data_IF_167205800726
#
_entry.id   IF_167205800726
#
_cell.length_a   1.000
_cell.length_b   1.000
_cell.length_c   1.000
_cell.angle_alpha   90.00
_cell.angle_beta   90.00
_cell.angle_gamma   90.00
#
_symmetry.space_group_name_H-M   'P 1'
#
loop_
_entity.id
_entity.type
_entity.pdbx_description
1 polymer ?
#
# COMPACT_ATOMS: atom_id res chain seq x y z
N UNK A 1 -42.88 -28.90 -3.15
CA UNK A 1 -42.59 -27.39 -3.05
C UNK A 1 -41.84 -26.93 -1.30
N UNK A 2 -42.00 -27.86 -0.51
CA UNK A 2 -41.03 -28.04 0.59
C UNK A 2 -39.48 -27.75 0.26
N UNK A 3 -39.06 -28.71 -0.72
CA UNK A 3 -37.62 -28.86 -1.53
C UNK A 3 -37.13 -28.06 -1.85
N UNK A 4 -38.13 -27.31 -2.67
CA UNK A 4 -37.51 -25.98 -3.49
C UNK A 4 -37.39 -25.01 -2.69
N UNK A 5 -37.83 -24.52 -1.44
CA UNK A 5 -37.94 -23.57 -0.49
C UNK A 5 -36.83 -24.06 0.37
N UNK A 6 -36.38 -24.94 0.36
CA UNK A 6 -35.30 -25.72 1.03
C UNK A 6 -34.04 -24.93 0.41
N UNK A 7 -33.90 -25.52 -0.80
CA UNK A 7 -32.62 -25.18 -2.12
C UNK A 7 -32.67 -23.99 -1.88
N UNK A 8 -33.55 -23.17 -1.84
CA UNK A 8 -33.40 -21.84 -2.50
C UNK A 8 -32.86 -20.85 -0.92
N UNK A 9 -33.42 -21.40 0.37
CA UNK A 9 -32.39 -20.95 1.39
C UNK A 9 -31.25 -21.16 1.66
N UNK A 10 -30.47 -22.49 0.89
CA UNK A 10 -29.16 -22.54 1.19
C UNK A 10 -28.48 -21.87 0.31
N UNK A 11 -29.13 -21.93 -1.32
CA UNK A 11 -28.37 -20.70 -2.19
C UNK A 11 -27.97 -19.32 -1.19
N UNK A 12 -28.87 -19.42 -1.12
CA UNK A 12 -29.35 -17.77 -0.51
C UNK A 12 -28.36 -17.14 0.44
N UNK A 13 -28.11 -18.42 1.53
CA UNK A 13 -27.09 -18.11 2.41
C UNK A 13 -25.85 -18.61 1.96
N UNK A 14 -25.45 -19.23 1.75
CA UNK A 14 -23.81 -19.49 0.77
C UNK A 14 -23.80 -18.37 -0.39
N UNK A 15 -24.21 -17.59 -0.91
CA UNK A 15 -24.40 -16.28 -1.70
C UNK A 15 -23.95 -15.02 -0.85
N UNK A 16 -24.87 -15.23 0.06
CA UNK A 16 -24.29 -14.09 1.15
C UNK A 16 -23.08 -14.13 2.11
N UNK A 17 -23.01 -15.50 1.81
CA UNK A 17 -21.29 -15.47 3.23
C UNK A 17 -20.49 -15.21 2.15
N UNK A 18 -20.82 -15.83 0.96
CA UNK A 18 -19.62 -15.94 -0.20
C UNK A 18 -19.35 -14.44 -0.44
N UNK A 19 -20.54 -13.29 -0.32
CA UNK A 19 -20.42 -11.89 -0.53
C UNK A 19 -19.31 -11.37 0.83
N UNK A 20 -19.82 -11.77 2.06
CA UNK A 20 -19.21 -11.47 3.41
C UNK A 20 -17.58 -12.02 2.98
N UNK A 21 -17.42 -13.02 2.91
CA UNK A 21 -15.92 -13.17 3.23
C UNK A 21 -15.38 -12.55 1.63
N UNK A 22 -16.26 -12.46 0.69
CA UNK A 22 -14.90 -11.85 -0.73
C UNK A 22 -15.47 -10.17 -1.00
N UNK A 23 -15.67 -9.81 0.28
CA UNK A 23 -15.20 -8.01 0.48
C UNK A 23 -13.92 -7.19 0.24
N UNK A 24 -13.67 -6.58 -0.63
CA UNK A 24 -12.55 -5.76 -0.59
C UNK A 24 -12.54 -4.37 0.02
N UNK A 25 -11.69 -4.44 1.83
CA UNK A 25 -12.04 -3.13 1.85
C UNK A 25 -10.69 -2.43 2.04
N UNK A 26 -10.47 -1.12 2.01
CA UNK A 26 -9.33 0.09 2.40
C UNK A 26 -9.23 0.51 3.66
N UNK A 27 -8.02 0.73 3.99
CA UNK A 27 -7.47 1.42 5.32
C UNK A 27 -7.04 3.35 4.59
N UNK A 28 -7.25 3.98 5.28
CA UNK A 28 -6.01 4.85 4.29
C UNK A 28 -5.18 5.65 5.70
N UNK A 29 -3.83 5.64 5.53
CA UNK A 29 -2.34 6.18 6.63
C UNK A 29 -1.67 7.57 5.52
N UNK A 30 -2.00 8.14 6.93
CA UNK A 30 -1.18 9.63 6.24
C UNK A 30 -0.47 10.01 7.13
N UNK A 31 1.30 10.19 6.91
CA UNK A 31 2.28 11.35 7.41
C UNK A 31 2.42 12.21 6.85
N UNK A 32 2.96 13.25 7.57
CA UNK A 32 3.46 14.26 7.31
C UNK A 32 5.06 14.27 8.09
N UNK A 33 6.09 14.37 7.29
CA UNK A 33 7.16 14.84 7.42
C UNK A 33 7.89 16.17 7.41
N UNK A 34 8.22 17.44 8.06
CA UNK A 34 8.68 18.43 8.11
C UNK A 34 10.18 18.35 8.71
N UNK A 35 11.28 19.30 8.06
CA UNK A 35 12.02 20.37 8.15
C UNK A 35 12.83 20.99 7.62
N UNK A 36 13.60 21.49 7.66
CA UNK A 36 13.77 23.46 7.93
C UNK A 36 13.98 23.18 5.73
N UNK A 37 14.54 22.70 5.44
CA UNK A 37 14.32 22.46 3.89
C UNK A 37 12.76 21.95 2.71
N UNK A 38 12.00 21.19 3.67
CA UNK A 38 11.06 20.34 2.90
C UNK A 38 10.22 20.16 3.44
N UNK A 39 8.96 19.92 3.22
CA UNK A 39 7.52 18.95 3.76
C UNK A 39 7.84 17.77 2.92
N UNK A 40 7.11 16.96 3.48
CA UNK A 40 6.50 15.59 2.33
C UNK A 40 5.13 15.40 3.20
N UNK A 41 4.31 15.19 1.95
CA UNK A 41 3.24 14.48 3.07
C UNK A 41 3.00 12.89 1.97
N UNK A 42 3.13 12.41 2.79
CA UNK A 42 2.71 10.60 1.86
C UNK A 42 1.32 10.13 2.47
N UNK A 43 0.73 9.80 1.44
CA UNK A 43 -1.02 9.30 1.83
C UNK A 43 -0.68 7.51 1.42
N UNK A 44 -1.11 6.95 1.96
CA UNK A 44 -1.27 5.08 2.20
C UNK A 44 -2.46 4.71 1.99
N UNK A 45 -3.30 3.84 0.75
CA UNK A 45 -4.07 3.34 0.51
C UNK A 45 -3.75 2.20 0.59
N UNK A 46 -4.25 0.95 1.84
CA UNK A 46 -3.75 0.04 1.89
C UNK A 46 -5.35 -0.70 1.95
N UNK A 47 -5.18 -1.70 0.90
CA UNK A 47 -6.02 -2.79 0.17
C UNK A 47 -5.83 -4.17 0.89
N UNK A 48 -7.33 -4.79 1.46
CA UNK A 48 -6.89 -5.60 2.27
C UNK A 48 -8.55 -6.78 1.63
N UNK A 49 -8.23 -7.88 1.99
CA UNK A 49 -9.72 -8.71 2.23
C UNK A 49 -9.17 -10.39 3.16
N UNK A 50 -10.44 -10.52 3.92
CA UNK A 50 -10.05 -11.26 5.00
C UNK A 50 -9.03 -11.25 5.93
N UNK A 51 -8.65 -9.53 6.35
CA UNK A 51 -7.18 -9.52 7.06
C UNK A 51 -6.26 -9.33 6.08
N UNK A 52 -5.87 -9.69 4.93
CA UNK A 52 -4.61 -10.03 4.24
C UNK A 52 -4.52 -8.70 3.41
N UNK A 53 -3.53 -8.40 3.59
CA UNK A 53 -2.88 -6.66 2.17
C UNK A 53 -2.49 -8.08 1.53
N UNK A 54 -3.27 -7.16 0.18
CA UNK A 54 -3.01 -7.69 -1.41
C UNK A 54 -2.55 -6.76 -2.25
N UNK A 55 -2.51 -5.20 -2.07
CA UNK A 55 -2.20 -4.04 -2.76
C UNK A 55 -1.96 -2.91 -1.76
N UNK A 56 -1.22 -1.96 -2.03
CA UNK A 56 -0.71 -0.75 -1.56
C UNK A 56 -0.70 0.53 -2.92
N UNK A 57 -0.95 1.66 -2.48
CA UNK A 57 -0.95 2.80 -3.06
C UNK A 57 -1.10 4.13 -2.25
N UNK A 58 0.48 4.41 -2.69
CA UNK A 58 1.29 5.27 -2.16
C UNK A 58 1.18 6.94 -2.74
N UNK A 59 0.80 7.77 -2.47
CA UNK A 59 0.58 9.09 -3.11
C UNK A 59 1.84 10.26 -1.84
N UNK A 60 2.72 10.47 -2.72
CA UNK A 60 3.65 10.96 -2.12
C UNK A 60 3.67 12.78 -2.35
N UNK A 61 3.33 14.24 -1.74
CA UNK A 61 3.78 15.49 -2.36
C UNK A 61 4.80 15.53 -1.39
N UNK A 62 5.61 16.22 -2.43
CA UNK A 62 6.86 17.18 -1.76
C UNK A 62 6.85 18.70 -1.96
N UNK A 63 6.94 19.43 -1.08
CA UNK A 63 7.36 20.74 -1.32
C UNK A 63 8.19 21.67 -0.62
N UNK A 64 9.35 21.84 -1.20
CA UNK A 64 10.40 21.83 -1.18
C UNK A 64 10.76 23.94 -1.04
N UNK A 65 11.99 24.30 -0.68
CA UNK A 65 12.41 25.75 -0.28
C UNK A 65 13.50 26.16 -1.86
N UNK A 66 13.61 25.17 -2.45
CA UNK A 66 14.06 25.72 -3.59
C UNK A 66 14.03 24.25 -4.80
N UNK A 67 14.22 24.60 -5.94
CA UNK A 67 14.10 23.35 -7.21
C UNK A 67 15.27 22.49 -6.82
N UNK A 68 16.40 23.37 -6.32
CA UNK A 68 17.63 22.09 -6.45
C UNK A 68 17.45 21.22 -5.01
N UNK A 69 16.97 21.83 -4.19
CA UNK A 69 16.36 20.56 -3.28
C UNK A 69 15.23 19.51 -3.55
N UNK A 70 14.15 19.97 -4.50
CA UNK A 70 13.08 19.33 -4.84
C UNK A 70 14.10 18.05 -6.01
N UNK A 71 15.07 18.86 -6.68
CA UNK A 71 15.46 17.75 -7.58
C UNK A 71 15.87 16.56 -6.96
N UNK A 72 16.92 17.10 -5.93
CA UNK A 72 17.81 15.85 -5.02
C UNK A 72 16.38 15.10 -4.29
N UNK A 73 16.00 15.34 -3.93
CA UNK A 73 14.66 14.36 -3.32
C UNK A 73 13.67 13.63 -4.15
N UNK A 74 13.67 14.46 -5.07
CA UNK A 74 12.87 13.59 -6.30
C UNK A 74 13.71 12.50 -6.85
N UNK A 75 14.75 12.83 -6.79
CA UNK A 75 15.85 11.77 -7.82
C UNK A 75 16.24 10.76 -6.82
N UNK A 76 16.33 10.80 -5.19
CA UNK A 76 16.49 9.58 -4.43
C UNK A 76 15.08 8.89 -4.35
N UNK A 77 13.97 9.14 -4.11
CA UNK A 77 12.75 8.55 -4.46
C UNK A 77 12.86 7.87 -5.52
N UNK A 78 12.89 8.73 -6.86
CA UNK A 78 12.77 7.72 -8.43
C UNK A 78 13.74 6.49 -8.37
N UNK A 79 15.11 6.42 -7.73
CA UNK A 79 15.76 5.51 -8.08
C UNK A 79 16.06 4.36 -7.08
N UNK A 80 15.34 5.05 -5.72
CA UNK A 80 14.52 3.40 -4.89
C UNK A 80 13.65 2.83 -5.65
N UNK A 81 12.79 3.69 -5.99
CA UNK A 81 11.50 3.24 -6.57
C UNK A 81 11.86 2.25 -8.09
N UNK A 82 12.84 2.53 -8.71
CA UNK A 82 13.63 2.10 -10.62
C UNK A 82 14.05 0.33 -9.68
N UNK A 83 14.74 1.16 -8.50
CA UNK A 83 15.49 -0.35 -8.11
C UNK A 83 14.40 -1.69 -7.46
N UNK A 84 13.47 -1.19 -6.62
CA UNK A 84 12.40 -2.03 -6.62
C UNK A 84 11.74 -2.46 -7.41
N UNK A 85 11.23 -1.78 -8.56
CA UNK A 85 11.11 -2.15 -9.66
C UNK A 85 11.61 -3.21 -10.37
N UNK A 86 12.73 -3.15 -10.86
CA UNK A 86 13.94 -3.89 -11.80
C UNK A 86 14.34 -5.34 -10.75
N UNK A 87 13.50 -5.05 -9.52
CA UNK A 87 14.28 -6.36 -8.54
C UNK A 87 13.03 -7.45 -7.42
N UNK A 88 12.26 -6.53 -7.47
CA UNK A 88 11.03 -6.85 -6.92
C UNK A 88 9.78 -7.41 -7.88
N UNK A 89 10.10 -6.52 -8.97
CA UNK A 89 8.46 -6.96 -10.35
C UNK A 89 7.54 -5.98 -9.15
N UNK A 90 6.45 -6.21 -10.19
CA UNK A 90 4.88 -5.36 -9.92
C UNK A 90 4.85 -4.03 -9.13
N UNK A 91 5.78 -3.34 -9.16
CA UNK A 91 6.03 -2.03 -8.61
C UNK A 91 5.75 -1.02 -9.66
N UNK A 92 4.56 -0.49 -9.52
CA UNK A 92 4.54 0.92 -10.92
C UNK A 92 4.63 2.19 -9.86
N UNK A 93 5.32 3.09 -10.50
CA UNK A 93 5.53 4.13 -10.26
C UNK A 93 5.74 5.49 -10.84
N UNK A 94 5.12 6.64 -10.68
CA UNK A 94 5.07 7.81 -11.24
C UNK A 94 5.67 9.03 -10.74
N UNK A 95 6.60 9.72 -11.36
CA UNK A 95 7.01 11.15 -10.64
C UNK A 95 7.11 12.40 -11.64
N UNK A 96 6.32 13.10 -10.93
CA UNK A 96 5.94 14.71 -11.55
C UNK A 96 6.82 15.98 -10.47
N UNK A 97 7.20 16.65 -11.23
CA UNK A 97 8.15 17.98 -10.95
C UNK A 97 7.99 18.99 -11.41
N UNK A 98 7.46 20.12 -10.61
CA UNK A 98 7.09 21.64 -11.42
C UNK A 98 7.65 22.29 -9.90
N UNK A 99 8.56 23.18 -10.39
CA UNK A 99 9.16 24.28 -9.31
C UNK A 99 9.77 23.27 -8.64
N UNK A 100 9.43 23.69 -7.17
CA UNK A 100 9.49 23.74 -5.93
C UNK A 100 8.30 22.48 -5.59
N UNK A 101 7.75 21.96 -6.27
CA UNK A 101 6.48 21.11 -6.21
C UNK A 101 7.07 19.40 -6.85
N UNK A 102 7.09 18.50 -6.14
CA UNK A 102 6.68 16.97 -6.62
C UNK A 102 5.85 15.97 -6.12
N UNK A 103 5.37 15.15 -6.74
CA UNK A 103 4.52 14.17 -7.06
C UNK A 103 4.76 12.74 -7.29
N UNK A 104 5.31 12.20 -6.40
CA UNK A 104 5.07 10.55 -6.70
C UNK A 104 3.76 9.90 -6.40
N UNK A 105 3.54 8.60 -7.16
CA UNK A 105 2.38 7.68 -6.97
C UNK A 105 3.21 6.62 -7.38
N UNK A 106 2.80 5.08 -6.56
CA UNK A 106 3.30 3.91 -6.20
C UNK A 106 2.33 2.84 -5.83
N UNK A 107 2.32 2.35 -6.93
CA UNK A 107 1.84 0.92 -6.52
C UNK A 107 2.18 -0.13 -6.42
N UNK A 108 2.34 -1.09 -5.13
CA UNK A 108 2.45 -2.50 -4.99
C UNK A 108 1.62 -3.24 -4.49
N UNK A 109 1.74 -4.50 -5.80
CA UNK A 109 0.70 -5.41 -5.94
C UNK A 109 1.47 -6.60 -5.50
N UNK A 110 1.26 -7.15 -3.69
CA UNK A 110 1.38 -8.11 -3.31
C UNK A 110 1.17 -9.42 -3.79
N UNK A 111 0.36 -9.45 -4.52
CA UNK A 111 0.19 -10.86 -5.17
C UNK A 111 0.81 -11.28 -6.41
N UNK A 112 1.44 -10.41 -6.68
CA UNK A 112 2.55 -10.12 -7.97
C UNK A 112 4.07 -9.77 -8.06
N UNK A 113 4.06 -9.53 -6.91
CA UNK A 113 5.92 -9.32 -6.83
C UNK A 113 6.23 -10.56 -6.34
N UNK A 114 8.09 -11.12 -6.61
CA UNK A 114 9.03 -11.35 -5.87
C UNK A 114 9.12 -11.46 -4.97
N UNK A 115 8.09 -12.15 -3.70
CA UNK A 115 8.60 -12.05 -2.67
C UNK A 115 9.70 -11.96 -1.74
N UNK A 116 10.49 -13.01 -2.34
CA UNK A 116 12.05 -13.61 -1.50
C UNK A 116 12.61 -12.34 -1.89
N UNK A 117 12.71 -11.61 -3.34
CA UNK A 117 13.57 -10.69 -3.50
C UNK A 117 12.84 -9.48 -2.87
N UNK A 118 11.72 -9.51 -2.40
CA UNK A 118 10.80 -8.66 -1.18
C UNK A 118 11.39 -8.58 0.04
N UNK A 119 11.65 -9.93 0.66
CA UNK A 119 11.96 -10.29 1.70
C UNK A 119 13.59 -9.60 1.90
N UNK A 120 14.27 -9.70 0.93
CA UNK A 120 15.44 -9.15 0.87
C UNK A 120 15.79 -7.84 1.02
N UNK A 121 14.83 -6.84 0.60
CA UNK A 121 15.05 -5.83 1.09
C UNK A 121 14.41 -5.26 2.30
N UNK A 122 13.21 -5.78 3.00
CA UNK A 122 12.51 -6.03 4.18
C UNK A 122 12.49 -6.66 4.90
N UNK A 123 14.15 -7.63 5.45
CA UNK A 123 14.08 -8.73 6.25
C UNK A 123 13.52 -8.59 7.51
N UNK A 124 12.80 -7.31 8.17
CA UNK A 124 12.08 -7.11 9.09
C UNK A 124 10.21 -7.17 9.00
N UNK A 125 10.32 -7.81 7.69
CA UNK A 125 8.95 -7.44 7.42
C UNK A 125 8.07 -8.93 8.18
N UNK A 126 6.97 -8.95 8.62
CA UNK A 126 6.53 -9.62 9.37
C UNK A 126 5.19 -10.24 8.78
N UNK A 127 5.38 -10.85 8.03
CA UNK A 127 4.43 -11.91 6.85
C UNK A 127 3.89 -13.00 7.87
N UNK A 128 2.26 -13.33 7.42
CA UNK A 128 2.10 -14.72 7.76
C UNK A 128 2.28 -15.70 7.21
N UNK A 129 1.88 -17.19 7.50
CA UNK A 129 1.81 -18.12 6.90
C UNK A 129 2.02 -18.22 5.43
N UNK A 130 1.28 -17.26 4.59
CA UNK A 130 0.88 -17.31 3.24
C UNK A 130 1.61 -15.93 2.92
N UNK A 131 2.66 -15.73 3.19
CA UNK A 131 3.55 -14.56 2.80
C UNK A 131 2.76 -13.09 2.81
N UNK A 132 1.85 -13.03 3.61
CA UNK A 132 0.85 -11.88 3.69
C UNK A 132 1.14 -10.78 4.88
N UNK A 133 0.76 -9.53 4.11
CA UNK A 133 0.81 -8.71 5.80
C UNK A 133 -0.59 -9.00 6.31
N UNK A 134 -0.77 -9.04 7.35
CA UNK A 134 -2.05 -8.79 8.36
C UNK A 134 -2.19 -7.14 8.31
N UNK A 135 -3.24 -6.78 8.12
CA UNK A 135 -3.68 -5.31 8.51
C UNK A 135 -3.54 -4.72 9.33
N UNK A 136 -3.99 -5.76 10.19
CA UNK A 136 -3.62 -4.50 11.55
C UNK A 136 -2.02 -4.44 12.15
N UNK A 137 -1.72 -5.61 12.19
CA UNK A 137 0.43 -5.30 12.27
C UNK A 137 0.54 -4.24 11.28
N UNK A 138 0.19 -4.51 9.88
CA UNK A 138 0.51 -2.93 8.85
C UNK A 138 0.35 -2.04 9.55
N UNK A 139 -0.81 -2.04 9.64
CA UNK A 139 -1.68 -0.22 10.42
C UNK A 139 -0.74 0.01 11.83
N UNK A 140 -0.46 -0.71 12.48
CA UNK A 140 0.57 -0.43 13.65
C UNK A 140 1.86 0.18 13.65
N UNK A 141 2.55 -0.99 12.59
CA UNK A 141 3.99 0.02 12.52
C UNK A 141 3.73 0.66 11.22
N UNK A 142 2.80 1.17 10.68
CA UNK A 142 2.56 2.63 10.30
C UNK A 142 2.58 3.37 11.45
N UNK A 143 1.27 3.05 12.21
CA UNK A 143 1.51 4.43 13.70
C UNK A 143 2.69 4.63 14.22
N UNK A 144 2.81 3.39 14.39
CA UNK A 144 4.43 3.38 15.34
C UNK A 144 5.34 4.30 14.48
N UNK A 145 5.70 4.15 13.39
CA UNK A 145 6.13 5.36 12.09
C UNK A 145 5.90 6.77 12.07
N UNK A 146 4.55 6.94 12.94
CA UNK A 146 4.26 8.55 13.55
C UNK A 146 3.36 8.45 12.19
N UNK A 147 2.67 7.53 11.02
CA UNK A 147 1.55 8.00 10.29
C UNK A 147 -0.12 7.58 11.14
N UNK A 148 -1.16 8.25 10.66
CA UNK A 148 -2.38 8.44 11.14
C UNK A 148 -3.46 7.87 10.39
N UNK A 149 -3.77 6.19 10.95
CA UNK A 149 -4.61 5.70 9.95
C UNK A 149 -6.15 5.53 10.48
N UNK A 150 -6.86 5.18 9.73
CA UNK A 150 -8.28 5.22 9.52
C UNK A 150 -8.61 4.54 8.61
#
# INVERSE_FOLDING_TARGET
MKNALIITIIVLSLAIISYIFNKKEYITCTKKTMNEDYTLLSNYKIYYQNEEVYKIEIKENVEAKTTNILNQIMQNIENSYKNYKEEIGSYDYEVKKEKTKGETKVIINYDEIDMEAYLKYNPEANLNENKKYNIEDLKKMYEERGAICK
#
